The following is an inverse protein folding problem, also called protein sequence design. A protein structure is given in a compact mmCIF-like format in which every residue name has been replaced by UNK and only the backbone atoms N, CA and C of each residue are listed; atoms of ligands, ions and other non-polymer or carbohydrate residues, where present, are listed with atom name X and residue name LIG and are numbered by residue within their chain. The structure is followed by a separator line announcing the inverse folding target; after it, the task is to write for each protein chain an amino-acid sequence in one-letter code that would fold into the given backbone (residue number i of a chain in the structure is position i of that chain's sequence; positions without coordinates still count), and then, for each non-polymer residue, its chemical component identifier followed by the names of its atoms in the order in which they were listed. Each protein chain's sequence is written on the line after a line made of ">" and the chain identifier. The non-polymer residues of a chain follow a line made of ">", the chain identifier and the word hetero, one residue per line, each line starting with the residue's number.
data_IF_244096690313
#
_entry.id   IF_244096690313
#
_cell.length_a   1.000
_cell.length_b   1.000
_cell.length_c   1.000
_cell.angle_alpha   90.00
_cell.angle_beta   90.00
_cell.angle_gamma   90.00
#
_symmetry.space_group_name_H-M   'P 1'
#
loop_
_entity.id
_entity.type
_entity.pdbx_description
1 polymer ?
#
# COMPACT_ATOMS: atom_id res chain seq x y z
N UNK A 1 5.31 -3.99 -16.82
CA UNK A 1 4.96 -5.70 -16.74
C UNK A 1 5.08 -5.46 -15.75
N UNK A 2 3.66 -6.22 -15.04
CA UNK A 2 4.04 -6.17 -13.75
C UNK A 2 4.93 -7.54 -13.34
N UNK A 3 5.54 -7.74 -12.40
CA UNK A 3 6.18 -8.02 -11.42
C UNK A 3 5.78 -9.77 -10.18
N UNK A 4 5.69 -10.80 -10.99
CA UNK A 4 4.84 -11.86 -10.14
C UNK A 4 5.89 -12.17 -9.16
N UNK A 5 5.05 -11.98 -7.63
CA UNK A 5 5.76 -11.90 -6.18
C UNK A 5 5.49 -13.83 -5.93
N UNK A 6 6.79 -14.51 -6.27
CA UNK A 6 5.94 -15.95 -5.64
C UNK A 6 7.12 -16.47 -4.65
N UNK A 7 7.88 -15.53 -4.11
CA UNK A 7 8.82 -15.84 -2.97
C UNK A 7 8.87 -14.33 -2.55
N UNK A 8 9.57 -14.81 -1.22
CA UNK A 8 10.17 -13.47 -0.26
C UNK A 8 11.19 -12.75 -1.02
N UNK A 9 11.76 -13.37 -1.09
CA UNK A 9 13.13 -13.10 -2.04
C UNK A 9 12.41 -11.99 -3.79
N UNK A 10 11.77 -12.57 -3.77
CA UNK A 10 11.00 -11.75 -5.06
C UNK A 10 10.83 -9.94 -4.63
N UNK A 11 10.75 -9.69 -3.54
CA UNK A 11 9.91 -8.61 -2.68
C UNK A 11 11.37 -7.90 -2.64
N UNK A 12 11.82 -6.51 -2.95
CA UNK A 12 12.24 -5.83 -3.22
C UNK A 12 12.49 -4.33 -2.15
N UNK A 13 13.27 -3.99 -1.17
CA UNK A 13 13.42 -3.24 -0.31
C UNK A 13 12.33 -1.62 -0.82
N UNK A 14 11.57 -1.13 -0.27
CA UNK A 14 11.22 0.20 -0.50
C UNK A 14 9.88 -0.08 -1.21
N UNK A 15 9.38 -1.05 -1.70
CA UNK A 15 8.31 -1.71 -2.44
C UNK A 15 6.96 -1.23 -1.12
N UNK A 16 6.00 -0.69 -2.04
CA UNK A 16 4.65 0.24 -1.40
C UNK A 16 3.32 -1.01 -1.30
N UNK A 17 2.92 -1.36 -0.55
CA UNK A 17 1.28 -2.08 -0.57
C UNK A 17 -0.01 -1.26 -0.34
N UNK A 18 -0.97 -1.70 -0.96
CA UNK A 18 -2.15 -1.21 -0.66
C UNK A 18 -2.53 -1.98 0.37
N UNK A 19 -3.53 -1.44 1.06
CA UNK A 19 -4.14 -2.57 1.82
C UNK A 19 -5.75 -1.63 1.66
N UNK A 20 -6.45 -2.16 0.60
CA UNK A 20 -7.58 -1.81 0.47
C UNK A 20 -9.14 -2.33 1.23
N UNK A 21 -9.57 -1.64 2.05
CA UNK A 21 -10.64 -1.72 2.65
C UNK A 21 -12.15 -0.99 1.89
N UNK A 22 -13.02 -1.75 1.94
CA UNK A 22 -13.98 -0.76 0.95
C UNK A 22 -13.72 0.19 0.18
N UNK A 23 -13.95 1.73 0.29
CA UNK A 23 -13.46 2.59 -0.90
C UNK A 23 -12.38 2.79 -0.36
N UNK A 24 -11.68 3.09 0.57
CA UNK A 24 -10.63 3.13 1.12
C UNK A 24 -9.18 2.25 0.97
N UNK A 25 -8.48 2.84 1.37
CA UNK A 25 -6.99 2.28 1.89
C UNK A 25 -5.59 2.54 2.62
N UNK A 26 -4.54 2.12 3.03
CA UNK A 26 -3.97 2.26 3.56
C UNK A 26 -2.42 1.74 2.93
N UNK A 27 -1.66 2.28 3.13
CA UNK A 27 -0.31 2.10 2.44
C UNK A 27 0.67 2.04 3.53
N UNK A 28 1.61 1.01 3.15
CA UNK A 28 3.01 0.49 3.70
C UNK A 28 3.96 0.06 2.99
N UNK A 29 5.37 0.62 3.36
CA UNK A 29 6.49 0.42 2.49
C UNK A 29 7.34 -0.90 3.23
N UNK A 30 7.84 -1.64 2.35
CA UNK A 30 8.94 -3.00 2.94
C UNK A 30 10.38 -2.56 3.42
N UNK A 31 10.26 -2.65 5.25
CA UNK A 31 11.58 -1.87 5.07
C UNK A 31 12.77 -3.48 6.08
N UNK A 32 11.76 -4.13 5.50
CA UNK A 32 12.69 -5.38 6.14
C UNK A 32 11.96 -6.66 5.81
N UNK A 33 12.78 -8.22 5.74
CA UNK A 33 12.16 -9.27 5.58
C UNK A 33 13.37 -10.42 6.32
N UNK A 34 12.29 -11.57 6.18
CA UNK A 34 13.30 -12.97 6.84
C UNK A 34 12.39 -13.34 5.83
N UNK A 35 12.79 -14.44 5.79
CA UNK A 35 12.62 -15.98 5.07
C UNK A 35 10.90 -16.51 5.58
N UNK A 36 9.77 -15.54 6.77
CA UNK A 36 8.98 -16.42 6.93
C UNK A 36 8.14 -15.11 6.81
N UNK A 37 8.79 -13.87 7.07
CA UNK A 37 7.81 -12.30 7.76
C UNK A 37 8.45 -11.25 7.05
N UNK A 38 7.57 -10.06 6.61
CA UNK A 38 7.99 -8.53 6.45
C UNK A 38 7.70 -7.96 7.46
N UNK A 39 8.79 -7.02 7.50
CA UNK A 39 8.51 -5.42 8.67
C UNK A 39 8.00 -4.48 7.54
N UNK A 40 7.27 -3.66 7.96
CA UNK A 40 6.44 -2.91 7.23
C UNK A 40 6.16 -1.60 8.15
N UNK A 41 6.48 -0.30 7.31
CA UNK A 41 6.00 0.80 7.99
C UNK A 41 5.16 1.21 7.06
N UNK A 42 4.31 2.22 8.28
CA UNK A 42 3.05 2.90 7.35
C UNK A 42 3.22 4.58 6.80
N UNK A 43 2.85 4.54 5.50
CA UNK A 43 3.33 5.91 4.94
C UNK A 43 1.68 6.63 5.29
N UNK A 44 2.08 8.15 5.50
CA UNK A 44 1.01 9.15 5.59
C UNK A 44 0.50 9.63 3.90
N UNK A 45 -0.75 9.53 3.88
CA UNK A 45 -1.44 10.21 3.11
C UNK A 45 -1.94 11.31 2.66
N UNK A 46 -2.61 12.22 1.87
CA UNK A 46 -3.03 13.36 2.29
C UNK A 46 -4.04 13.45 0.73
N UNK A 47 -5.07 14.47 0.97
CA UNK A 47 -5.63 14.30 -0.22
C UNK A 47 -4.98 15.29 -1.41
N UNK A 48 -5.31 15.33 -2.57
CA UNK A 48 -5.38 16.18 -3.79
C UNK A 48 -5.83 16.54 -4.75
N UNK A 49 -5.46 16.94 -5.79
CA UNK A 49 -6.50 17.30 -6.53
C UNK A 49 -6.50 16.12 -7.57
N UNK A 50 -7.65 16.09 -8.41
CA UNK A 50 -7.81 14.74 -9.32
C UNK A 50 -6.29 14.64 -10.27
N UNK A 51 -6.37 13.86 -11.18
CA UNK A 51 -5.20 14.10 -12.34
C UNK A 51 -5.53 14.42 -13.44
N UNK A 52 -4.47 14.94 -14.02
CA UNK A 52 -5.02 15.38 -15.24
C UNK A 52 -5.99 14.23 -16.27
N UNK A 53 -7.08 15.22 -16.63
CA UNK A 53 -8.26 14.10 -17.69
C UNK A 53 -9.58 13.40 -17.23
N UNK A 54 -9.20 13.13 -15.37
CA UNK A 54 -10.07 12.82 -14.75
C UNK A 54 -11.07 13.87 -13.47
N UNK A 55 -12.38 13.47 -13.74
CA UNK A 55 -13.42 14.50 -12.87
C UNK A 55 -13.44 14.30 -11.71
N UNK A 56 -13.22 15.66 -10.92
CA UNK A 56 -13.31 15.64 -9.45
C UNK A 56 -15.19 16.30 -8.94
N UNK A 57 -15.63 15.78 -9.45
CA UNK A 57 -17.19 16.58 -9.25
C UNK A 57 -17.84 16.14 -8.28
N UNK A 58 -17.75 14.68 -7.93
CA UNK A 58 -18.27 14.23 -6.90
C UNK A 58 -18.13 14.21 -5.97
N UNK A 59 -18.46 14.80 -4.87
CA UNK A 59 -18.37 14.79 -3.67
C UNK A 59 -18.14 13.55 -2.58
N UNK A 60 -18.47 12.78 -3.23
CA UNK A 60 -18.50 11.52 -2.53
C UNK A 60 -17.12 10.95 -2.57
N UNK A 61 -16.23 11.26 -3.51
CA UNK A 61 -14.97 10.51 -3.93
C UNK A 61 -13.86 11.58 -3.49
N UNK A 62 -12.80 11.16 -3.11
CA UNK A 62 -11.28 11.86 -3.15
C UNK A 62 -10.10 11.81 -3.65
N UNK A 63 -9.67 12.42 -4.58
CA UNK A 63 -8.30 12.17 -4.92
C UNK A 63 -7.18 11.70 -3.71
N UNK A 64 -6.39 11.18 -3.40
CA UNK A 64 -5.59 11.30 -2.04
C UNK A 64 -3.92 10.45 -3.02
N UNK A 65 -2.91 10.93 -2.23
CA UNK A 65 -1.79 10.23 -2.97
C UNK A 65 -0.39 10.49 -1.33
N UNK A 66 0.38 9.54 -1.39
CA UNK A 66 1.14 9.31 -0.60
C UNK A 66 1.68 10.45 -0.42
N UNK A 67 1.83 11.25 1.08
CA UNK A 67 2.75 12.24 1.53
C UNK A 67 4.67 11.96 1.65
N UNK A 68 4.90 13.30 0.49
CA UNK A 68 6.45 13.16 0.69
C UNK A 68 6.89 14.55 1.81
N UNK A 69 8.27 14.42 2.23
CA UNK A 69 8.41 15.47 2.67
C UNK A 69 9.47 16.62 2.11
N UNK A 70 9.85 17.31 2.24
CA UNK A 70 10.56 18.51 1.28
C UNK A 70 11.53 17.70 0.15
N UNK A 71 12.40 16.55 0.59
CA UNK A 71 13.18 16.24 -0.34
C UNK A 71 12.90 14.86 -0.61
N UNK A 72 11.43 14.75 -0.84
CA UNK A 72 10.91 13.55 -1.59
C UNK A 72 10.62 12.34 -1.20
N UNK A 73 11.19 12.54 -0.20
CA UNK A 73 10.81 11.10 0.80
C UNK A 73 9.58 10.97 1.24
N UNK A 74 9.45 9.45 1.11
CA UNK A 74 7.69 9.24 1.95
C UNK A 74 7.69 9.78 3.48
N UNK A 75 6.80 10.15 3.77
CA UNK A 75 6.52 10.24 5.41
C UNK A 75 5.78 8.79 6.24
N UNK A 76 6.59 8.59 6.88
CA UNK A 76 6.68 7.39 7.65
C UNK A 76 5.41 7.88 8.75
N UNK A 77 4.76 7.06 9.08
CA UNK A 77 3.98 6.76 10.46
C UNK A 77 3.48 5.87 11.31
N UNK A 78 3.81 5.87 12.79
CA UNK A 78 3.37 5.05 13.21
C UNK A 78 4.73 4.45 13.63
N UNK A 79 4.83 2.64 13.81
CA UNK A 79 5.87 1.73 14.31
C UNK A 79 5.63 0.40 13.32
N UNK A 80 7.44 0.60 13.12
CA UNK A 80 7.20 -1.04 12.07
C UNK A 80 6.55 -2.19 12.67
N UNK A 81 6.09 -2.81 11.92
CA UNK A 81 4.67 -3.70 11.84
C UNK A 81 5.59 -4.96 11.44
N UNK A 82 5.52 -6.27 11.98
CA UNK A 82 6.05 -7.30 11.36
C UNK A 82 5.22 -8.68 11.30
N UNK A 83 4.81 -8.88 9.89
CA UNK A 83 3.60 -9.86 9.62
C UNK A 83 4.32 -10.78 8.89
N UNK A 84 3.50 -12.15 9.16
CA UNK A 84 4.13 -13.59 8.58
C UNK A 84 3.47 -13.76 7.48
N UNK A 85 4.47 -14.44 6.41
CA UNK A 85 3.93 -14.72 5.38
C UNK A 85 3.27 -15.85 5.25
N UNK A 86 1.90 -15.77 4.45
CA UNK A 86 1.34 -17.03 3.52
C UNK A 86 1.42 -17.23 2.34
N UNK A 87 1.46 -18.57 1.75
CA UNK A 87 1.40 -19.09 0.62
C UNK A 87 0.13 -19.12 0.16
N UNK A 88 0.41 -18.62 -1.19
CA UNK A 88 -1.24 -19.11 -1.50
C UNK A 88 -1.53 -20.11 -2.47
N UNK A 89 -2.31 -20.98 -2.45
CA UNK A 89 -3.07 -22.09 -3.09
C UNK A 89 -2.62 -22.07 -4.64
N UNK A 90 -2.32 -20.72 -5.13
CA UNK A 90 -2.63 -20.52 -6.76
C UNK A 90 -0.87 -20.05 -6.85
N UNK A 91 -0.23 -20.53 -5.82
CA UNK A 91 1.23 -20.03 -6.13
C UNK A 91 1.24 -18.44 -5.76
N UNK A 92 2.25 -18.13 -5.61
CA UNK A 92 2.70 -16.34 -5.04
C UNK A 92 2.85 -16.29 -3.08
N UNK A 93 2.74 -15.30 -2.46
CA UNK A 93 2.92 -14.91 -1.05
C UNK A 93 2.02 -13.58 -0.68
N UNK A 94 1.30 -13.95 -0.12
CA UNK A 94 0.83 -12.83 1.03
C UNK A 94 0.67 -12.79 2.26
N UNK A 95 0.38 -11.44 3.04
CA UNK A 95 0.38 -11.46 4.06
C UNK A 95 -0.88 -11.00 5.03
N UNK A 96 -1.24 -10.61 6.30
CA UNK A 96 -3.02 -10.19 6.80
C UNK A 96 -2.42 -9.01 6.50
N UNK A 97 -3.39 -8.49 6.01
CA UNK A 97 -3.02 -6.30 6.07
C UNK A 97 -2.73 -6.12 8.07
N UNK A 98 -2.00 -4.90 8.14
CA UNK A 98 -2.02 -4.58 9.26
C UNK A 98 -3.58 -3.87 9.78
N UNK A 99 -3.83 -3.19 8.79
CA UNK A 99 -5.28 -2.15 8.90
C UNK A 99 -6.23 -3.32 9.22
N UNK A 100 -7.15 -3.68 9.00
CA UNK A 100 -7.83 -4.61 8.75
C UNK A 100 -8.03 -5.88 9.17
N UNK A 101 -7.00 -6.27 9.83
CA UNK A 101 -6.80 -7.79 10.46
C UNK A 101 -7.14 -8.54 9.62
N UNK A 102 -6.75 -8.66 8.58
CA UNK A 102 -6.80 -9.31 7.32
C UNK A 102 -7.86 -9.39 6.40
N UNK A 103 -8.74 -8.69 6.75
CA UNK A 103 -9.71 -8.55 5.68
C UNK A 103 -9.82 -7.76 4.88
N UNK A 104 -8.49 -6.60 4.40
CA UNK A 104 -7.81 -5.76 3.51
C UNK A 104 -7.08 -6.81 2.48
N UNK A 105 -7.85 -6.38 1.44
CA UNK A 105 -6.84 -7.12 0.08
C UNK A 105 -5.51 -6.10 0.18
N UNK A 106 -4.69 -6.80 0.44
CA UNK A 106 -3.37 -6.71 -0.14
C UNK A 106 -2.54 -6.58 -1.85
N UNK A 107 -2.21 -5.27 -1.98
CA UNK A 107 -1.33 -5.22 -3.36
C UNK A 107 -0.55 -4.56 -3.41
N UNK A 108 0.19 -4.83 -4.47
CA UNK A 108 1.66 -3.74 -4.74
C UNK A 108 1.18 -2.86 -5.28
N UNK A 109 1.12 -1.43 -5.12
CA UNK A 109 0.93 -0.48 -5.92
C UNK A 109 2.23 0.44 -6.25
N UNK A 110 1.97 1.32 -7.37
CA UNK A 110 2.70 2.14 -7.79
C UNK A 110 2.26 3.21 -6.61
N UNK A 111 3.58 4.29 -5.90
CA UNK A 111 3.40 4.98 -4.94
C UNK A 111 3.60 6.67 -5.23
N UNK A 112 3.91 6.70 -6.46
CA UNK A 112 3.51 7.95 -7.31
C UNK A 112 2.33 8.34 -7.64
N UNK A 113 1.66 7.01 -7.94
CA UNK A 113 0.16 7.65 -8.46
C UNK A 113 -0.75 8.29 -7.68
N UNK A 114 -1.57 8.69 -8.19
CA UNK A 114 -3.09 9.21 -7.16
C UNK A 114 -4.11 8.16 -7.19
N UNK A 115 -4.61 8.02 -5.74
CA UNK A 115 -5.66 6.77 -5.69
C UNK A 115 -6.89 7.60 -5.52
N UNK A 116 -8.06 6.72 -5.56
CA UNK A 116 -9.55 7.27 -5.59
C UNK A 116 -10.03 6.91 -4.38
N UNK A 117 -10.37 7.47 -3.71
CA UNK A 117 -11.14 7.09 -2.16
C UNK A 117 -12.29 7.46 -1.98
N UNK A 118 -13.15 6.34 -1.96
CA UNK A 118 -14.35 6.51 -1.43
C UNK A 118 -14.98 6.99 -0.15
N UNK A 119 -15.75 7.63 -0.02
CA UNK A 119 -15.69 8.01 1.63
C UNK A 119 -17.29 8.26 2.20
N UNK A 120 -18.25 8.08 1.23
CA UNK A 120 -19.74 8.27 1.25
C UNK A 120 -20.21 6.74 1.61
#
# INVERSE_FOLDING_TARGET
>A
MKKEINTIDDLEFSTVFKCSWGGMADFYKLIGKTKSSVKLIELSWETCSAPENENDSDPSYRWVQIRRDEKGNFIESGRPITKRIKNLSRGGISFNSPNYEGQATVTICNPNKKFHFYWG
#
